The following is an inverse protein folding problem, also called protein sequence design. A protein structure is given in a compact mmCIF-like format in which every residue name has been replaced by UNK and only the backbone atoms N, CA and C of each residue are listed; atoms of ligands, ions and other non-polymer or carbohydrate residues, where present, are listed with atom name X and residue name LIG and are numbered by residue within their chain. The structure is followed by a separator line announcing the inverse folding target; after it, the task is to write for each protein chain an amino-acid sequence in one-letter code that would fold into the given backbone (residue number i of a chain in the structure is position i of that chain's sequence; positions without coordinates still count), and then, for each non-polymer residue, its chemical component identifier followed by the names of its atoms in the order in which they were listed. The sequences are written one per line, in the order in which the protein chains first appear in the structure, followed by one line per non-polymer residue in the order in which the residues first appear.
data_IF_916420979427
#
_entry.id   IF_916420979427
#
_cell.length_a   1.000
_cell.length_b   1.000
_cell.length_c   1.000
_cell.angle_alpha   90.00
_cell.angle_beta   90.00
_cell.angle_gamma   90.00
#
_symmetry.space_group_name_H-M   'P 1'
#
loop_
_entity.id
_entity.type
_entity.pdbx_description
1 polymer ?
#
# COMPACT_ATOMS: atom_id res chain seq x y z
N UNK A 1 -15.39 -1.12 16.80
CA UNK A 1 -13.74 -1.11 16.27
C UNK A 1 -14.10 -0.58 14.88
N UNK A 2 -13.27 0.69 15.20
CA UNK A 2 -12.75 1.30 13.90
C UNK A 2 -11.89 0.96 13.25
N UNK A 3 -12.15 0.48 12.35
CA UNK A 3 -10.44 -0.16 11.49
C UNK A 3 -10.26 0.94 10.74
N UNK A 4 -8.55 1.35 11.17
CA UNK A 4 -7.76 2.14 11.02
C UNK A 4 -7.72 2.35 9.37
N UNK A 5 -7.97 3.68 8.92
CA UNK A 5 -8.11 3.84 7.12
C UNK A 5 -6.45 3.78 6.84
N UNK A 6 -5.76 2.96 6.55
CA UNK A 6 -4.66 2.54 6.67
C UNK A 6 -4.36 2.12 4.94
N UNK A 7 -3.98 2.54 4.09
CA UNK A 7 -3.39 2.52 2.57
C UNK A 7 -2.34 2.82 2.21
N UNK A 8 -1.89 2.77 0.94
CA UNK A 8 -0.65 2.56 0.02
C UNK A 8 0.41 2.34 1.11
N UNK A 9 1.57 3.95 1.33
CA UNK A 9 2.48 3.15 2.12
C UNK A 9 2.57 2.59 3.42
N UNK A 10 1.30 3.61 4.56
CA UNK A 10 1.47 2.96 5.86
C UNK A 10 0.49 1.50 5.70
N UNK A 11 -0.08 1.13 4.68
CA UNK A 11 -0.27 -0.42 5.05
C UNK A 11 0.63 -1.53 3.98
N UNK A 12 1.74 -0.63 3.67
CA UNK A 12 2.78 -1.66 3.20
C UNK A 12 3.85 -1.96 4.47
N UNK A 13 3.98 -0.75 5.10
CA UNK A 13 4.92 -0.51 6.38
C UNK A 13 4.34 -1.75 7.28
N UNK A 14 2.89 -1.97 7.86
CA UNK A 14 2.02 -3.11 8.60
C UNK A 14 2.43 -4.42 7.63
N UNK A 15 2.49 -4.67 6.56
CA UNK A 15 2.66 -5.97 6.03
C UNK A 15 4.34 -6.71 6.31
N UNK A 16 4.80 -5.35 6.08
CA UNK A 16 6.31 -5.48 5.90
C UNK A 16 6.18 -6.32 7.36
N UNK A 17 5.65 -5.59 8.51
CA UNK A 17 6.52 -5.77 9.69
C UNK A 17 5.75 -7.52 10.39
N UNK A 18 4.95 -7.58 9.97
CA UNK A 18 3.98 -8.56 9.88
C UNK A 18 4.27 -9.72 9.85
N UNK A 19 5.32 -9.64 8.45
CA UNK A 19 5.45 -11.11 7.86
C UNK A 19 7.20 -10.63 7.83
N UNK A 20 7.64 -10.18 8.91
CA UNK A 20 9.23 -10.13 8.87
C UNK A 20 10.07 -9.92 8.02
N UNK A 21 9.65 -8.95 6.83
CA UNK A 21 10.28 -8.72 5.58
C UNK A 21 11.13 -7.40 5.89
N UNK A 22 12.66 -7.80 5.31
CA UNK A 22 13.55 -6.66 4.96
C UNK A 22 13.46 -5.92 3.92
N UNK A 23 14.43 -4.93 3.66
CA UNK A 23 13.85 -3.82 2.71
C UNK A 23 14.64 -4.38 1.36
N UNK A 24 15.64 -5.55 1.48
CA UNK A 24 16.48 -5.99 0.61
C UNK A 24 15.29 -7.27 -0.08
N UNK A 25 14.14 -7.67 0.78
CA UNK A 25 13.41 -8.42 0.26
C UNK A 25 12.13 -8.02 -0.73
N UNK A 26 12.27 -6.68 -0.91
CA UNK A 26 11.39 -5.72 -1.66
C UNK A 26 11.98 -5.39 -3.07
N UNK A 27 13.34 -6.07 -3.05
CA UNK A 27 14.44 -5.17 -4.22
C UNK A 27 13.64 -5.92 -5.70
N UNK A 28 13.28 -7.17 -5.76
CA UNK A 28 12.47 -7.84 -6.63
C UNK A 28 11.28 -6.44 -7.49
N UNK A 29 10.85 -5.77 -6.53
CA UNK A 29 9.39 -5.09 -6.88
C UNK A 29 9.90 -3.64 -6.95
N UNK A 30 10.84 -3.36 -6.24
CA UNK A 30 11.22 -1.62 -6.41
C UNK A 30 12.58 -1.09 -6.74
N UNK A 31 13.27 -2.58 -7.68
CA UNK A 31 14.54 -2.37 -8.73
C UNK A 31 16.01 -2.78 -7.30
N UNK A 32 15.99 -1.16 -6.30
CA UNK A 32 17.20 -0.98 -5.57
C UNK A 32 16.77 -0.92 -4.03
N UNK A 33 17.42 -1.25 -3.40
CA UNK A 33 16.95 -1.04 -1.55
C UNK A 33 16.77 0.31 -1.22
N UNK A 34 17.77 1.38 -2.31
CA UNK A 34 17.40 3.11 -1.97
C UNK A 34 15.80 3.26 -2.57
N UNK A 35 15.57 2.43 -3.57
CA UNK A 35 14.18 2.88 -4.24
C UNK A 35 12.70 2.38 -2.76
N UNK A 36 13.03 1.21 -2.40
CA UNK A 36 12.58 0.88 -1.62
C UNK A 36 12.63 1.87 0.22
N UNK A 37 13.68 2.12 0.48
CA UNK A 37 13.74 3.31 1.31
C UNK A 37 12.77 4.29 1.03
N UNK A 38 12.99 4.95 -0.22
CA UNK A 38 12.34 6.22 -0.38
C UNK A 38 10.82 6.21 -0.57
N UNK A 39 10.36 5.00 -1.03
CA UNK A 39 9.05 4.66 -0.59
C UNK A 39 8.54 4.99 0.21
N UNK A 40 9.15 4.19 1.64
CA UNK A 40 8.90 4.06 2.81
C UNK A 40 8.83 5.15 3.73
N UNK A 41 9.75 6.09 3.21
CA UNK A 41 9.78 7.73 3.94
C UNK A 41 9.27 8.43 3.37
N UNK A 42 8.34 8.00 2.16
CA UNK A 42 7.81 8.54 1.61
C UNK A 42 7.95 9.73 0.56
N UNK A 43 9.15 9.74 0.12
CA UNK A 43 9.68 10.79 -0.65
C UNK A 43 9.62 9.90 -2.15
N UNK A 44 9.03 9.28 -2.35
CA UNK A 44 8.38 8.70 -3.41
C UNK A 44 7.19 7.92 -3.20
N UNK A 45 6.12 7.82 -4.40
CA UNK A 45 4.94 7.45 -4.16
C UNK A 45 4.88 5.62 -5.04
N UNK A 46 4.41 5.18 -4.24
CA UNK A 46 3.94 3.46 -4.64
C UNK A 46 3.10 3.90 -6.16
N UNK A 47 3.58 3.09 -7.52
CA UNK A 47 2.91 3.01 -8.94
C UNK A 47 2.58 1.95 -8.93
N UNK A 48 1.42 2.23 -9.70
CA UNK A 48 0.12 0.66 -10.11
C UNK A 48 1.07 -0.64 -10.55
N UNK A 49 2.25 -0.69 -11.08
CA UNK A 49 3.29 -1.62 -11.22
C UNK A 49 3.50 -2.40 -9.50
N UNK A 50 4.23 -1.07 -8.91
CA UNK A 50 4.16 -1.93 -7.31
C UNK A 50 3.16 -2.08 -6.81
N UNK A 51 2.30 -1.37 -6.66
CA UNK A 51 0.72 -2.12 -6.19
C UNK A 51 0.33 -3.60 -6.82
N UNK A 52 0.23 -3.73 -8.26
CA UNK A 52 0.01 -4.73 -8.67
C UNK A 52 1.31 -6.40 -8.14
N UNK A 53 2.45 -5.99 -7.68
CA UNK A 53 3.33 -6.77 -7.31
C UNK A 53 3.59 -7.15 -5.92
N UNK A 54 2.93 -6.00 -5.22
CA UNK A 54 2.99 -5.97 -3.92
C UNK A 54 1.53 -6.76 -3.53
N UNK A 55 0.63 -6.64 -4.54
CA UNK A 55 -0.75 -7.35 -3.78
C UNK A 55 -0.37 -8.60 -4.10
N UNK A 56 0.23 -9.19 -5.44
CA UNK A 56 0.75 -10.80 -5.63
C UNK A 56 1.38 -11.29 -4.37
N UNK A 57 2.18 -10.57 -3.81
CA UNK A 57 3.70 -11.08 -2.73
C UNK A 57 2.71 -10.98 -1.83
N UNK A 58 1.69 -10.69 -1.05
CA UNK A 58 1.13 -10.54 -0.13
C UNK A 58 -0.47 -11.00 -0.34
N UNK A 59 -0.45 -11.36 -1.18
CA UNK A 59 -1.55 -12.15 -1.64
C UNK A 59 -3.04 -11.37 -1.38
N UNK A 60 -3.36 -10.40 -1.64
CA UNK A 60 -4.02 -9.40 -1.26
C UNK A 60 -5.13 -8.90 -2.72
N UNK A 61 -5.98 -8.24 -2.50
CA UNK A 61 -6.52 -7.14 -3.41
C UNK A 61 -5.46 -6.08 -3.69
N UNK A 62 -5.54 -5.32 -4.77
CA UNK A 62 -4.72 -4.06 -5.16
C UNK A 62 -5.28 -3.06 -4.78
N UNK A 63 -6.67 -3.08 -4.83
CA UNK A 63 -7.90 -2.21 -3.86
C UNK A 63 -7.57 -1.93 -2.43
N UNK A 64 -6.74 -2.80 -1.51
CA UNK A 64 -6.66 -2.45 -0.21
C UNK A 64 -5.34 -1.24 -0.04
N UNK A 65 -4.71 -0.94 -1.18
CA UNK A 65 -3.86 0.24 -1.49
C UNK A 65 -4.05 1.72 -1.46
N UNK A 66 -5.58 2.07 -1.44
CA UNK A 66 -6.33 2.59 -2.24
C UNK A 66 -7.51 3.19 -0.56
N UNK A 67 -7.22 4.49 -0.56
CA UNK A 67 -8.25 4.77 0.66
C UNK A 67 -9.92 4.39 0.17
N UNK A 68 -10.64 3.89 0.76
CA UNK A 68 -11.75 3.43 0.75
C UNK A 68 -12.78 4.78 0.75
N UNK A 69 -12.98 5.43 -0.02
CA UNK A 69 -13.86 6.19 -0.04
C UNK A 69 -15.10 6.03 0.08
N UNK A 70 -15.56 6.54 1.68
CA UNK A 70 -16.86 6.23 1.82
C UNK A 70 -17.92 7.43 0.75
N UNK A 71 -18.56 6.55 -0.24
CA UNK A 71 -19.36 7.73 -1.20
C UNK A 71 -20.47 8.06 -0.36
N UNK A 72 -20.66 8.74 0.47
CA UNK A 72 -21.83 9.36 0.78
C UNK A 72 -22.15 9.87 -0.38
N UNK A 73 -23.59 9.01 -1.20
CA UNK A 73 -24.11 8.91 -1.95
C UNK A 73 -25.00 10.51 -1.44
N UNK A 74 -24.99 11.39 -1.72
CA UNK A 74 -25.83 12.75 -1.53
C UNK A 74 -27.06 12.17 -2.71
N UNK A 75 -28.22 11.78 -2.41
CA UNK A 75 -29.46 11.65 -2.88
C UNK A 75 -29.97 12.13 -2.02
N UNK A 76 -30.15 13.73 -1.75
CA UNK A 76 -31.57 14.45 -1.31
C UNK A 76 -32.46 14.79 -2.49
N UNK A 77 -32.68 14.24 -2.92
CA UNK A 77 -34.61 14.58 -3.38
C UNK A 77 -34.75 15.61 -3.20
N UNK A 78 -34.65 16.76 -3.00
CA UNK A 78 -35.66 17.87 -2.92
C UNK A 78 -36.34 18.68 -4.28
#
# INVERSE_FOLDING_TARGET
MKVPDIYGVELLKVLIQELDLKQKDLVPIFKTESIVSDVLNGKRKLTVEHIQKLAELFKVSPAVFFPIKSSNNCFEVA
#
